data_IF_373465470370
#
_entry.id   IF_373465470370
#
_cell.length_a   1.000
_cell.length_b   1.000
_cell.length_c   1.000
_cell.angle_alpha   90.00
_cell.angle_beta   90.00
_cell.angle_gamma   90.00
#
_symmetry.space_group_name_H-M   'P 1'
#
loop_
_entity.id
_entity.type
_entity.pdbx_description
1 polymer ?
#
# COMPACT_ATOMS: atom_id res chain seq x y z
N UNK A 1 6.84 17.12 4.61
CA UNK A 1 5.51 16.69 5.66
C UNK A 1 5.55 15.33 4.81
N UNK A 2 5.44 14.49 4.48
CA UNK A 2 4.75 13.34 4.21
C UNK A 2 3.41 13.69 4.22
N UNK A 3 2.73 13.49 3.54
CA UNK A 3 1.10 13.43 3.02
C UNK A 3 0.64 12.04 3.03
N UNK A 4 -0.90 11.52 3.11
CA UNK A 4 -0.77 10.49 3.40
C UNK A 4 -0.82 9.47 1.86
N UNK A 5 -0.90 8.27 2.24
CA UNK A 5 -0.62 7.49 1.08
C UNK A 5 -1.40 7.89 0.37
N UNK A 6 -1.52 7.45 -1.23
CA UNK A 6 -2.94 7.36 -2.01
C UNK A 6 -2.55 6.28 -2.91
N UNK A 7 -3.43 6.36 -3.82
CA UNK A 7 -3.68 4.88 -5.09
C UNK A 7 -2.76 5.41 -5.95
N UNK A 8 -2.21 6.59 -5.87
CA UNK A 8 -0.52 6.50 -7.10
C UNK A 8 0.38 6.51 -6.41
N UNK A 9 0.92 6.80 -5.07
CA UNK A 9 1.93 6.04 -4.59
C UNK A 9 1.49 4.47 -4.32
N UNK A 10 0.69 4.25 -3.72
CA UNK A 10 0.52 3.02 -4.12
C UNK A 10 0.96 2.12 -5.63
N UNK A 11 0.18 2.37 -6.67
CA UNK A 11 0.36 1.73 -7.97
C UNK A 11 2.02 2.19 -7.90
N UNK A 12 2.88 3.30 -7.75
CA UNK A 12 4.12 3.53 -7.75
C UNK A 12 5.18 2.28 -7.17
N UNK A 13 4.43 2.18 -6.17
CA UNK A 13 5.35 0.87 -5.06
C UNK A 13 5.29 -0.43 -5.62
N UNK A 14 3.88 -0.45 -6.28
CA UNK A 14 3.44 -2.19 -7.17
C UNK A 14 4.43 -2.10 -8.64
N UNK A 15 4.52 -1.34 -8.80
CA UNK A 15 5.59 -1.56 -9.90
C UNK A 15 7.22 -1.12 -9.58
N UNK A 16 7.16 -0.69 -8.73
CA UNK A 16 9.04 -0.53 -8.13
C UNK A 16 9.20 -2.05 -6.99
N UNK A 17 8.33 -2.57 -6.43
CA UNK A 17 8.73 -3.57 -5.80
C UNK A 17 7.95 -4.80 -5.90
N UNK A 18 6.71 -4.88 -6.39
CA UNK A 18 6.18 -5.55 -6.98
C UNK A 18 6.53 -6.19 -8.62
N UNK A 19 7.22 -5.33 -9.16
CA UNK A 19 6.93 -5.36 -10.80
C UNK A 19 5.63 -5.27 -11.69
N UNK A 20 4.56 -4.86 -10.54
CA UNK A 20 2.98 -4.53 -11.08
C UNK A 20 2.72 -3.46 -11.93
N UNK A 21 2.42 -3.41 -13.07
CA UNK A 21 2.61 -1.88 -13.22
C UNK A 21 0.56 -1.96 -13.78
N UNK A 22 -0.02 -1.73 -12.53
CA UNK A 22 -1.63 -1.49 -12.22
C UNK A 22 -1.39 0.20 -11.97
N UNK A 23 -2.48 0.41 -12.84
CA UNK A 23 -2.99 1.55 -12.95
C UNK A 23 -3.36 2.12 -11.61
N UNK A 24 -3.45 4.00 -11.10
CA UNK A 24 -3.81 4.19 -9.79
C UNK A 24 -5.82 4.34 -10.30
N UNK A 25 -5.79 4.98 -11.17
CA UNK A 25 -7.35 4.75 -11.66
C UNK A 25 -7.91 3.59 -11.42
N UNK A 26 -7.30 3.02 -12.04
CA UNK A 26 -7.91 0.86 -11.77
C UNK A 26 -7.97 0.70 -10.09
N UNK A 27 -6.92 0.82 -9.12
CA UNK A 27 -7.47 1.17 -7.86
C UNK A 27 -8.07 1.48 -6.95
N UNK A 28 -8.57 3.03 -7.60
CA UNK A 28 -9.51 3.82 -7.55
C UNK A 28 -10.96 2.99 -7.54
N UNK A 29 -11.01 2.80 -8.97
CA UNK A 29 -12.33 2.27 -9.61
C UNK A 29 -12.77 1.09 -8.83
N UNK A 30 -11.88 0.21 -8.28
CA UNK A 30 -12.03 -1.09 -7.65
C UNK A 30 -11.13 -1.06 -5.96
N UNK A 31 -11.64 -0.28 -5.53
CA UNK A 31 -10.65 -0.04 -3.92
C UNK A 31 -10.94 -1.19 -3.20
N UNK A 32 -12.17 -1.96 -3.03
CA UNK A 32 -12.68 -3.51 -2.79
C UNK A 32 -12.03 -4.71 -3.43
N UNK A 33 -11.10 -4.79 -4.76
CA UNK A 33 -10.77 -5.84 -5.18
C UNK A 33 -9.39 -5.84 -5.01
N UNK A 34 -9.43 -7.25 -4.20
CA UNK A 34 -8.94 -8.32 -3.54
C UNK A 34 -6.68 -8.17 -4.34
N UNK A 35 -5.89 -7.43 -3.98
CA UNK A 35 -4.39 -7.50 -4.13
C UNK A 35 -4.23 -8.39 -5.46
N UNK A 36 -4.88 -10.07 -4.92
CA UNK A 36 -4.62 -11.13 -6.00
C UNK A 36 -4.82 -10.82 -7.13
N UNK A 37 -6.09 -10.30 -7.19
CA UNK A 37 -6.25 -9.93 -8.40
C UNK A 37 -5.91 -8.72 -9.31
N UNK A 38 -4.85 -8.05 -8.80
CA UNK A 38 -3.87 -7.32 -9.63
C UNK A 38 -2.54 -7.93 -9.77
N UNK A 39 -2.48 -9.35 -9.34
CA UNK A 39 -1.44 -10.13 -9.64
C UNK A 39 -0.38 -10.27 -8.12
N UNK A 40 -0.49 -9.07 -7.06
CA UNK A 40 -0.13 -8.33 -5.74
C UNK A 40 -0.14 -9.78 -5.07
N UNK A 41 1.21 -10.41 -5.24
CA UNK A 41 1.10 -11.69 -3.73
C UNK A 41 1.53 -11.51 -2.73
N UNK A 42 1.33 -11.87 -1.21
CA UNK A 42 1.79 -11.41 0.26
C UNK A 42 3.52 -10.79 -0.09
N UNK A 43 4.28 -11.27 -0.72
CA UNK A 43 5.61 -10.64 -1.01
C UNK A 43 5.64 -9.47 -1.03
N UNK A 44 5.10 -9.39 -2.24
CA UNK A 44 4.67 -8.01 -3.34
C UNK A 44 4.51 -6.76 -1.94
N UNK A 45 3.69 -7.52 -1.53
CA UNK A 45 2.61 -6.15 -0.46
C UNK A 45 3.67 -6.03 0.78
N UNK A 46 4.72 -6.98 1.27
CA UNK A 46 5.82 -6.92 2.19
C UNK A 46 6.55 -6.09 1.45
N UNK A 47 6.60 -5.91 0.48
CA UNK A 47 7.94 -5.11 0.01
C UNK A 47 7.33 -4.03 -0.13
N UNK A 48 5.94 -3.44 -0.41
CA UNK A 48 5.64 -2.13 -0.57
C UNK A 48 5.81 -1.78 0.75
N UNK A 49 5.50 -2.57 1.93
CA UNK A 49 5.37 -2.04 3.58
C UNK A 49 6.52 -1.32 3.77
N UNK A 50 7.55 -2.68 3.71
CA UNK A 50 9.07 -2.13 4.13
C UNK A 50 9.68 -0.79 3.18
N UNK A 51 9.28 -0.30 2.20
CA UNK A 51 9.79 0.60 1.28
C UNK A 51 9.16 1.95 2.14
N UNK A 52 7.58 1.82 2.36
CA UNK A 52 6.58 2.67 3.16
C UNK A 52 7.58 3.03 4.30
N UNK A 53 7.59 1.77 5.20
CA UNK A 53 8.39 2.07 6.58
C UNK A 53 9.61 2.73 6.21
N UNK A 54 10.36 2.95 5.46
CA UNK A 54 11.59 3.27 5.48
C UNK A 54 11.90 4.85 4.79
N UNK A 55 10.32 5.12 4.06
CA UNK A 55 10.38 6.46 3.43
C UNK A 55 9.72 7.56 4.60
N UNK A 56 9.31 6.94 5.31
CA UNK A 56 8.28 7.41 6.81
C UNK A 56 9.19 7.46 7.88
N UNK A 57 9.92 6.62 7.67
CA UNK A 57 10.40 6.71 9.13
C UNK A 57 9.82 5.92 10.33
N UNK A 58 8.83 5.30 10.21
CA UNK A 58 7.95 4.39 11.24
C UNK A 58 7.53 3.61 10.60
N UNK A 59 7.56 2.36 11.73
CA UNK A 59 6.46 1.33 11.61
C UNK A 59 5.21 1.25 11.32
N UNK A 60 4.72 0.34 10.42
CA UNK A 60 3.27 0.61 9.52
C UNK A 60 2.87 -1.02 10.26
N UNK A 61 2.16 -0.86 11.34
CA UNK A 61 1.15 -1.70 11.99
C UNK A 61 2.45 -3.22 12.28
N UNK A 62 1.54 -4.03 12.82
CA UNK A 62 1.96 -5.55 13.29
C UNK A 62 1.74 -6.67 12.24
N UNK A 63 0.64 -5.87 11.49
CA UNK A 63 0.21 -6.77 10.32
C UNK A 63 -0.01 -6.52 9.08
N UNK A 64 0.12 -5.77 7.79
CA UNK A 64 -0.13 -4.95 6.97
C UNK A 64 -0.18 -6.42 5.83
N UNK A 65 -0.11 -7.55 5.80
CA UNK A 65 -0.01 -8.66 5.26
C UNK A 65 -1.21 -9.12 5.77
N UNK A 66 -2.24 -8.34 6.37
CA UNK A 66 -3.65 -8.93 6.23
C UNK A 66 -4.49 -8.29 5.27
N UNK A 67 -3.94 -7.05 5.11
CA UNK A 67 -5.00 -6.23 4.38
C UNK A 67 -4.93 -6.94 2.80
N UNK A 68 -6.10 -7.25 2.37
CA UNK A 68 -6.61 -7.74 1.48
C UNK A 68 -6.75 -7.06 0.01
N UNK A 69 -6.87 -5.51 -0.11
CA UNK A 69 -7.34 -4.58 -0.37
C UNK A 69 -6.80 -3.59 -0.95
N UNK A 70 -6.82 -2.72 -1.51
CA UNK A 70 -5.98 -1.28 -1.91
C UNK A 70 -6.74 -0.20 -0.37
N UNK A 71 -7.67 0.05 -0.55
CA UNK A 71 -8.89 0.27 0.52
C UNK A 71 -8.14 0.08 2.26
N UNK A 72 -8.21 -1.31 2.20
CA UNK A 72 -7.65 -1.45 3.65
C UNK A 72 -6.69 -1.09 4.25
N UNK A 73 -5.43 -1.17 3.03
CA UNK A 73 -4.09 -1.06 2.99
C UNK A 73 -3.62 0.15 3.14
N UNK A 74 -4.50 1.07 2.60
CA UNK A 74 -4.70 2.93 2.18
C UNK A 74 -4.86 2.96 3.73
N UNK A 75 -6.33 3.19 4.00
CA UNK A 75 -6.58 3.06 5.30
C UNK A 75 -5.63 2.70 7.18
N UNK A 76 -5.55 1.71 6.63
CA UNK A 76 -4.25 1.53 7.77
C UNK A 76 -2.89 2.01 8.29
N UNK A 77 -2.74 2.75 6.98
CA UNK A 77 -1.43 2.98 6.46
C UNK A 77 -1.30 4.18 6.82
N UNK A 78 -2.77 5.10 6.37
CA UNK A 78 -2.77 6.50 6.86
C UNK A 78 -3.05 6.66 8.12
N UNK A 79 -3.97 5.42 8.77
CA UNK A 79 -4.21 5.73 10.23
C UNK A 79 -2.67 5.76 10.91
N UNK A 80 -1.93 5.07 10.42
CA UNK A 80 -0.45 4.86 11.35
C UNK A 80 0.10 5.96 11.38
N UNK A 81 0.44 6.14 10.13
CA UNK A 81 0.85 7.88 9.60
C UNK A 81 0.64 9.20 10.61
N UNK A 82 -1.41 9.05 10.78
CA UNK A 82 -1.35 9.89 11.23
C UNK A 82 -1.16 9.83 12.83
N UNK A 83 -1.80 8.89 13.25
CA UNK A 83 -1.46 8.60 14.94
C UNK A 83 0.07 8.09 15.70
N UNK A 84 1.09 7.92 14.69
CA UNK A 84 2.26 8.55 14.63
C UNK A 84 2.94 10.18 14.44
N UNK A 85 2.09 10.92 13.99
CA UNK A 85 2.49 12.48 13.79
C UNK A 85 2.37 13.24 15.11
#
# INVERSE_FOLDING_TARGET
MNGPVTFEELATLMKGRAGLSVDAAELASQPDTPFDQFGLDSLGLLGIVSELENRYGQPIGNEPESCKTPEDFLTLVNDQLTAGA
#
